data_IF_031743355131
#
_entry.id   IF_031743355131
#
_cell.length_a   1.000
_cell.length_b   1.000
_cell.length_c   1.000
_cell.angle_alpha   90.00
_cell.angle_beta   90.00
_cell.angle_gamma   90.00
#
_symmetry.space_group_name_H-M   'P 1'
#
loop_
_entity.id
_entity.type
_entity.pdbx_description
1 polymer ?
#
# COMPACT_ATOMS: atom_id res chain seq x y z
N UNK A 1 -36.73 -20.64 -18.07
CA UNK A 1 -36.53 -19.67 -18.68
C UNK A 1 -34.71 -19.35 -18.49
N UNK A 2 -33.40 -19.55 -19.12
CA UNK A 2 -32.21 -18.93 -18.48
C UNK A 2 -31.90 -17.68 -18.75
N UNK A 3 -31.81 -16.87 -17.94
CA UNK A 3 -32.07 -15.35 -18.16
C UNK A 3 -30.42 -15.28 -18.70
N UNK A 4 -30.23 -14.80 -19.92
CA UNK A 4 -28.86 -14.66 -20.81
C UNK A 4 -28.00 -13.77 -20.11
N UNK A 5 -26.64 -13.63 -20.01
CA UNK A 5 -25.85 -12.73 -19.46
C UNK A 5 -25.63 -11.67 -20.15
N UNK A 6 -25.71 -10.56 -19.53
CA UNK A 6 -25.62 -8.82 -20.44
C UNK A 6 -24.64 -8.77 -20.81
N UNK A 7 -23.86 -8.77 -21.70
CA UNK A 7 -22.60 -8.45 -21.89
C UNK A 7 -21.87 -6.49 -21.83
N UNK A 8 -20.74 -6.74 -20.51
CA UNK A 8 -20.83 -5.57 -20.34
C UNK A 8 -19.49 -5.03 -20.94
N UNK A 9 -19.92 -4.29 -22.40
CA UNK A 9 -18.40 -3.41 -22.81
C UNK A 9 -18.52 -2.94 -21.61
N UNK A 10 -16.86 -2.19 -22.30
CA UNK A 10 -16.44 -0.63 -21.70
C UNK A 10 -17.51 0.52 -21.29
N UNK A 11 -18.78 0.52 -21.91
CA UNK A 11 -19.64 1.72 -21.44
C UNK A 11 -20.72 1.58 -20.71
N UNK A 12 -20.79 0.73 -20.36
CA UNK A 12 -21.95 -0.06 -19.79
C UNK A 12 -21.47 -0.16 -18.17
N UNK A 13 -19.95 0.24 -17.75
CA UNK A 13 -19.63 0.48 -16.34
C UNK A 13 -19.63 1.42 -16.01
N UNK A 14 -19.54 2.71 -16.87
CA UNK A 14 -19.30 4.18 -16.57
C UNK A 14 -21.23 4.06 -16.12
N UNK A 15 -21.70 3.66 -16.66
CA UNK A 15 -23.76 4.52 -16.61
C UNK A 15 -23.94 3.60 -14.91
N UNK A 16 -23.41 2.43 -15.20
CA UNK A 16 -23.73 1.86 -13.54
C UNK A 16 -23.25 2.67 -12.11
N UNK A 17 -21.77 3.04 -12.14
CA UNK A 17 -21.30 3.65 -10.79
C UNK A 17 -22.14 4.99 -10.26
N UNK A 18 -22.27 5.52 -11.20
CA UNK A 18 -23.28 6.95 -11.02
C UNK A 18 -24.24 7.09 -10.19
N UNK A 19 -25.42 5.75 -9.82
CA UNK A 19 -25.92 5.89 -8.94
C UNK A 19 -26.19 4.85 -7.42
N UNK A 20 -25.84 5.37 -6.23
CA UNK A 20 -26.30 5.16 -4.98
C UNK A 20 -25.06 4.23 -4.36
N UNK A 21 -24.46 5.14 -3.52
CA UNK A 21 -23.95 4.66 -2.31
C UNK A 21 -24.69 4.02 -1.37
N UNK A 22 -24.96 2.74 -1.14
CA UNK A 22 -26.01 2.31 0.24
C UNK A 22 -24.82 1.60 1.30
N UNK A 23 -25.12 2.26 2.56
CA UNK A 23 -24.27 1.64 3.36
C UNK A 23 -24.73 0.44 3.73
N UNK A 24 -23.88 -0.39 4.24
CA UNK A 24 -24.32 -2.29 4.66
C UNK A 24 -23.33 -2.09 6.19
N UNK A 25 -24.29 -1.64 6.92
CA UNK A 25 -23.80 -2.36 8.19
C UNK A 25 -24.26 -3.90 8.11
N UNK A 26 -23.34 -4.54 8.46
CA UNK A 26 -23.82 -6.08 8.74
C UNK A 26 -23.31 -6.58 9.98
N UNK A 27 -24.13 -7.43 10.57
CA UNK A 27 -24.02 -7.80 12.80
C UNK A 27 -23.20 -8.17 13.01
N UNK A 28 -22.23 -8.09 14.25
CA UNK A 28 -21.18 -8.59 15.12
C UNK A 28 -21.36 -10.23 15.06
N UNK A 29 -20.35 -10.89 14.61
CA UNK A 29 -20.45 -12.42 15.00
C UNK A 29 -19.92 -12.85 16.09
N UNK A 30 -20.07 -14.43 16.98
CA UNK A 30 -19.94 -14.38 18.16
C UNK A 30 -19.04 -14.58 18.76
N UNK A 31 -18.82 -14.52 20.09
CA UNK A 31 -17.75 -14.67 21.12
C UNK A 31 -17.25 -15.84 20.95
N UNK A 32 -16.14 -16.79 20.39
CA UNK A 32 -15.48 -18.02 20.77
C UNK A 32 -15.05 -17.82 22.26
N UNK A 33 -15.76 -18.65 23.42
CA UNK A 33 -15.37 -18.87 24.27
C UNK A 33 -13.99 -20.14 24.37
N UNK A 34 -12.85 -19.65 25.23
CA UNK A 34 -11.80 -20.76 25.67
C UNK A 34 -12.37 -21.51 26.58
N UNK A 35 -12.15 -22.85 26.60
CA UNK A 35 -12.32 -23.56 27.90
C UNK A 35 -11.15 -23.93 28.64
N UNK A 36 -10.97 -23.83 29.36
CA UNK A 36 -10.52 -24.87 30.67
C UNK A 36 -9.23 -24.70 31.21
N UNK A 37 -8.53 -24.25 31.82
CA UNK A 37 -7.22 -24.11 32.46
C UNK A 37 -7.17 -25.65 33.39
N UNK A 38 -5.50 -26.28 33.15
CA UNK A 38 -5.50 -27.28 34.10
C UNK A 38 -4.21 -27.29 35.00
N UNK A 39 -3.58 -26.80 35.77
CA UNK A 39 -3.24 -26.71 37.15
C UNK A 39 -1.73 -28.09 36.67
N UNK A 40 -0.65 -27.39 36.50
CA UNK A 40 0.47 -28.71 37.06
C UNK A 40 1.60 -28.06 37.31
N UNK A 41 1.58 -27.96 38.72
CA UNK A 41 2.97 -27.67 39.39
C UNK A 41 4.55 -27.84 38.82
N UNK A 42 5.80 -27.28 38.72
CA UNK A 42 7.24 -28.39 38.47
C UNK A 42 8.12 -27.27 38.68
N UNK A 43 8.03 -27.03 39.83
CA UNK A 43 9.62 -25.96 40.11
C UNK A 43 10.70 -26.52 39.58
N UNK A 44 11.63 -25.47 38.74
CA UNK A 44 13.56 -25.97 38.65
C UNK A 44 13.89 -24.39 38.57
N UNK A 45 14.68 -23.80 38.95
CA UNK A 45 15.51 -22.79 39.07
C UNK A 45 16.53 -22.97 38.18
N UNK A 46 16.73 -22.27 36.99
CA UNK A 46 18.24 -21.73 36.63
C UNK A 46 18.41 -20.21 35.77
N UNK A 47 19.51 -19.60 36.80
CA UNK A 47 19.56 -18.56 36.72
C UNK A 47 19.55 -18.04 35.36
N UNK A 48 18.95 -16.96 34.81
CA UNK A 48 18.87 -16.29 34.07
C UNK A 48 19.89 -15.03 34.01
N UNK A 49 20.81 -14.59 33.62
CA UNK A 49 21.63 -13.68 33.34
C UNK A 49 20.59 -12.25 32.99
N UNK A 50 19.93 -11.33 33.93
CA UNK A 50 19.11 -10.35 32.82
C UNK A 50 19.80 -9.49 32.00
N UNK A 51 19.65 -9.36 31.04
CA UNK A 51 20.17 -8.46 30.03
C UNK A 51 18.92 -7.08 30.42
N UNK A 52 19.64 -5.85 30.99
CA UNK A 52 19.06 -5.20 30.92
C UNK A 52 18.63 -4.16 30.27
N UNK A 53 17.35 -4.40 29.93
CA UNK A 53 16.97 -3.79 28.50
C UNK A 53 17.25 -2.31 29.29
N UNK A 54 17.96 -1.05 28.71
CA UNK A 54 17.97 0.07 28.62
C UNK A 54 16.82 0.88 27.95
N UNK A 55 15.77 1.55 29.06
CA UNK A 55 14.80 2.04 28.47
C UNK A 55 15.16 3.07 27.36
N UNK A 56 14.52 2.62 25.60
CA UNK A 56 15.25 3.93 25.27
C UNK A 56 14.23 5.70 25.42
N UNK A 57 15.39 6.23 25.21
CA UNK A 57 14.61 7.44 25.40
C UNK A 57 13.66 7.95 24.67
N UNK A 58 12.74 8.71 24.76
CA UNK A 58 11.23 9.29 23.73
C UNK A 58 11.92 10.28 22.64
N UNK A 59 12.97 9.95 21.34
CA UNK A 59 13.54 10.47 20.91
C UNK A 59 14.41 9.45 19.86
N UNK A 60 14.92 8.36 20.18
CA UNK A 60 16.00 7.44 19.66
C UNK A 60 15.06 6.29 19.27
N UNK A 61 13.70 6.33 18.32
CA UNK A 61 13.67 5.65 17.77
C UNK A 61 12.04 6.17 17.01
N UNK A 62 11.61 5.31 16.15
CA UNK A 62 10.11 5.39 15.34
C UNK A 62 9.44 4.90 16.16
N UNK A 63 8.43 5.95 16.13
CA UNK A 63 7.34 5.76 16.98
C UNK A 63 5.99 4.87 16.11
N UNK A 64 5.98 5.69 14.62
CA UNK A 64 5.13 4.85 13.90
C UNK A 64 5.46 4.53 12.47
N UNK A 65 4.31 3.93 11.31
CA UNK A 65 4.36 3.78 10.01
C UNK A 65 2.95 4.53 9.80
N UNK A 66 3.20 5.54 8.77
CA UNK A 66 1.72 6.00 8.19
C UNK A 66 2.10 5.34 6.77
N UNK A 67 1.19 4.11 6.20
CA UNK A 67 0.57 3.85 4.41
C UNK A 67 -0.01 5.10 4.41
N UNK A 68 0.11 5.54 3.03
CA UNK A 68 -0.83 6.19 2.41
C UNK A 68 -1.72 5.62 1.61
N UNK A 69 -2.69 5.04 1.76
CA UNK A 69 -3.95 4.07 0.71
C UNK A 69 -5.17 5.13 0.52
N UNK A 70 -5.35 6.20 0.74
CA UNK A 70 -6.41 6.76 0.42
C UNK A 70 -6.67 7.41 -0.97
N UNK A 71 -5.50 7.18 -1.91
CA UNK A 71 -5.30 7.87 -2.88
C UNK A 71 -6.76 7.83 -4.54
N UNK A 72 -7.20 8.56 -5.00
CA UNK A 72 -8.49 8.06 -5.68
C UNK A 72 -8.00 7.15 -6.60
N UNK A 73 -6.50 6.89 -7.18
CA UNK A 73 -6.03 5.96 -8.28
C UNK A 73 -6.70 6.14 -10.04
N UNK A 74 -6.89 7.74 -9.78
CA UNK A 74 -7.71 7.56 -11.63
C UNK A 74 -6.93 7.17 -12.71
N UNK A 75 -5.82 7.49 -13.22
CA UNK A 75 -5.15 6.73 -13.59
C UNK A 75 -4.51 5.15 -13.54
N UNK A 76 -5.44 4.14 -12.89
CA UNK A 76 -5.93 3.44 -13.07
C UNK A 76 -7.04 2.81 -12.52
N UNK A 77 -8.11 3.78 -13.21
CA UNK A 77 -9.78 3.25 -12.85
C UNK A 77 -10.05 2.45 -14.89
N UNK A 78 -10.76 1.20 -14.36
CA UNK A 78 -11.91 1.25 -13.39
C UNK A 78 -11.42 0.28 -12.31
N UNK A 79 -10.17 -0.25 -12.05
CA UNK A 79 -9.71 -0.94 -10.83
C UNK A 79 -9.81 -0.28 -9.61
N UNK A 80 -8.74 0.97 -9.67
CA UNK A 80 -8.52 2.02 -8.30
C UNK A 80 -10.87 2.03 -7.77
N UNK A 81 -11.84 1.59 -8.46
CA UNK A 81 -13.21 1.95 -8.34
C UNK A 81 -13.43 1.01 -7.10
N UNK A 82 -12.98 -0.24 -7.35
CA UNK A 82 -13.29 -1.29 -6.79
C UNK A 82 -12.49 -1.57 -5.32
N UNK A 83 -11.12 -1.23 -5.62
CA UNK A 83 -10.07 -2.01 -4.01
C UNK A 83 -9.02 -0.93 -4.59
N UNK A 84 -8.74 -0.44 -2.81
CA UNK A 84 -7.16 0.19 -3.37
C UNK A 84 -6.04 0.09 -3.71
N UNK A 85 -5.41 0.66 -4.98
CA UNK A 85 -4.20 0.01 -5.38
C UNK A 85 -3.07 -0.22 -4.26
N UNK A 86 -3.35 0.19 -3.40
CA UNK A 86 -2.04 -0.34 -1.91
C UNK A 86 -2.28 -2.28 -2.41
N UNK A 87 -3.43 -2.70 -2.85
CA UNK A 87 -3.88 -4.23 -2.63
C UNK A 87 -3.27 -4.79 -4.42
N UNK A 88 -2.30 -4.09 -4.44
CA UNK A 88 -2.38 -4.63 -6.36
C UNK A 88 -1.36 -5.70 -5.75
N UNK A 89 -1.51 -6.78 -6.77
CA UNK A 89 -0.54 -8.25 -6.61
C UNK A 89 0.63 -7.35 -6.71
N UNK A 90 2.02 -8.27 -5.91
CA UNK A 90 3.16 -8.41 -6.03
C UNK A 90 3.67 -9.85 -5.50
N UNK A 91 4.03 -10.59 -6.32
CA UNK A 91 4.05 -11.80 -5.75
C UNK A 91 3.09 -12.72 -5.29
N UNK A 92 3.32 -13.20 -4.01
CA UNK A 92 2.48 -13.71 -3.33
C UNK A 92 1.92 -12.95 -1.93
N UNK A 93 2.05 -11.66 -2.57
CA UNK A 93 1.62 -10.75 -1.38
C UNK A 93 1.05 -9.56 -2.32
N UNK A 94 0.22 -8.39 -1.59
CA UNK A 94 0.26 -7.19 -1.99
C UNK A 94 1.51 -6.06 -1.86
N UNK A 95 1.30 -5.10 -2.77
CA UNK A 95 2.08 -3.67 -2.54
C UNK A 95 2.18 -3.18 -0.73
N UNK A 96 0.98 -3.60 -0.24
CA UNK A 96 0.75 -2.95 1.31
C UNK A 96 1.50 -4.02 1.74
N UNK A 97 1.25 -5.62 1.48
CA UNK A 97 2.12 -6.68 2.44
C UNK A 97 3.57 -6.28 2.02
N UNK A 98 4.04 -6.35 0.83
CA UNK A 98 5.46 -6.08 1.24
C UNK A 98 6.29 -4.84 1.97
N UNK A 99 5.52 -3.77 1.46
CA UNK A 99 5.94 -2.48 2.73
C UNK A 99 5.64 -3.00 4.27
N UNK A 100 4.65 -3.41 4.67
CA UNK A 100 4.47 -4.04 6.03
C UNK A 100 5.37 -4.86 6.53
N UNK A 101 6.18 -5.77 5.71
CA UNK A 101 6.82 -6.91 5.83
C UNK A 101 8.73 -6.08 5.57
N UNK A 102 8.68 -5.39 5.37
CA UNK A 102 9.80 -4.32 4.94
C UNK A 102 9.78 -3.37 6.29
N UNK A 103 8.67 -2.94 6.63
CA UNK A 103 8.88 -1.53 8.01
C UNK A 103 8.74 -2.94 9.38
N UNK A 104 8.43 -3.77 9.44
CA UNK A 104 8.30 -4.66 11.06
C UNK A 104 9.57 -4.42 11.41
N UNK A 105 10.70 -4.33 10.72
CA UNK A 105 12.18 -4.83 11.17
C UNK A 105 12.43 -3.68 11.98
N UNK A 106 11.93 -2.53 11.99
CA UNK A 106 12.07 -1.60 12.90
C UNK A 106 11.01 -1.24 13.85
N UNK A 107 10.28 -1.90 14.52
CA UNK A 107 8.98 -2.59 15.39
C UNK A 107 8.44 -1.68 15.79
N UNK A 108 7.71 -0.35 15.27
CA UNK A 108 6.91 0.65 15.06
C UNK A 108 5.67 0.28 16.57
N UNK A 109 5.47 0.75 17.48
CA UNK A 109 4.62 1.11 18.33
C UNK A 109 3.20 1.36 17.34
N UNK A 110 3.26 1.42 16.63
CA UNK A 110 1.86 1.56 15.71
C UNK A 110 1.68 1.71 14.19
N UNK A 111 1.42 1.03 13.58
CA UNK A 111 1.14 1.19 12.00
C UNK A 111 -0.16 1.39 11.78
N UNK A 112 -0.19 2.52 11.60
CA UNK A 112 -1.43 4.02 10.54
C UNK A 112 -1.47 3.83 9.24
N UNK A 113 -3.22 3.74 8.82
CA UNK A 113 -3.30 3.49 7.22
C UNK A 113 -3.99 4.87 7.27
N UNK A 114 -4.28 5.65 6.22
CA UNK A 114 -5.49 6.16 5.70
C UNK A 114 -6.22 5.65 4.86
N UNK A 115 -7.89 5.78 4.97
CA UNK A 115 -7.93 5.38 4.11
C UNK A 115 -9.34 5.92 3.55
N UNK A 116 -9.77 5.79 1.81
CA UNK A 116 -11.31 6.34 1.87
C UNK A 116 -12.04 5.33 1.70
N UNK A 117 -11.71 4.14 0.72
CA UNK A 117 -12.20 3.16 0.10
C UNK A 117 -11.74 1.71 0.64
N UNK A 118 -12.82 1.12 0.80
CA UNK A 118 -12.58 -0.03 1.87
C UNK A 118 -11.71 -0.54 2.38
N UNK A 119 -12.07 0.42 4.05
CA UNK A 119 -11.26 0.43 4.60
C UNK A 119 -10.50 -0.95 5.34
N UNK A 120 -11.43 -1.83 6.02
CA UNK A 120 -12.02 -3.31 5.99
C UNK A 120 -10.84 -4.19 5.66
N UNK A 121 -10.64 -3.66 3.54
CA UNK A 121 -9.22 -4.68 3.27
C UNK A 121 -8.07 -4.10 3.18
N UNK A 122 -7.95 -2.81 3.59
CA UNK A 122 -6.52 -2.05 4.75
C UNK A 122 -6.31 -2.85 5.37
N UNK A 123 -7.03 -2.88 6.86
CA UNK A 123 -6.63 -3.38 7.62
C UNK A 123 -6.83 -4.78 7.61
N UNK A 124 -7.04 -5.97 6.77
CA UNK A 124 -7.04 -7.21 6.60
C UNK A 124 -5.90 -7.31 6.28
N UNK A 125 -5.20 -6.56 5.20
CA UNK A 125 -4.03 -6.91 4.63
C UNK A 125 -3.18 -6.28 5.70
N UNK A 126 -3.11 -5.10 6.33
CA UNK A 126 -1.65 -5.13 7.22
C UNK A 126 -1.65 -6.06 8.74
N UNK A 127 -3.05 -6.46 9.01
CA UNK A 127 -3.57 -7.66 9.95
C UNK A 127 -2.40 -8.69 9.78
N UNK A 128 -2.32 -9.46 8.44
CA UNK A 128 -1.99 -10.57 7.76
C UNK A 128 -0.11 -10.74 7.97
N UNK A 129 0.17 -9.23 8.20
CA UNK A 129 1.43 -9.05 8.71
C UNK A 129 2.32 -8.11 9.91
N UNK A 130 1.46 -7.70 10.61
CA UNK A 130 1.68 -7.03 11.51
C UNK A 130 0.75 -7.65 12.75
N UNK A 131 0.88 -8.04 14.01
CA UNK A 131 0.35 -8.70 15.01
C UNK A 131 -0.04 -7.17 16.34
N UNK A 132 0.80 -6.35 16.00
CA UNK A 132 0.80 -5.35 16.97
C UNK A 132 -0.42 -4.11 16.45
N UNK A 133 -0.53 -2.68 17.58
CA UNK A 133 -1.46 -1.63 16.86
C UNK A 133 -1.71 -1.27 15.78
N UNK A 134 -2.50 -1.48 15.27
CA UNK A 134 -3.38 -1.26 13.95
C UNK A 134 -4.11 0.29 13.85
N UNK A 135 -3.66 1.29 13.36
CA UNK A 135 -5.01 2.42 13.04
C UNK A 135 -5.24 2.91 12.07
N UNK A 136 -6.33 3.23 11.94
CA UNK A 136 -7.08 3.18 10.50
C UNK A 136 -7.71 5.26 10.88
N UNK A 137 -7.11 6.12 9.84
CA UNK A 137 -7.27 6.94 9.82
C UNK A 137 -8.67 7.19 8.21
N UNK A 138 -9.88 7.27 8.88
CA UNK A 138 -10.50 7.12 7.81
C UNK A 138 -10.95 8.46 6.84
N UNK A 139 -10.82 8.90 5.99
CA UNK A 139 -11.25 9.93 5.16
C UNK A 139 -11.93 10.06 3.73
N UNK A 140 -13.42 10.89 4.07
CA UNK A 140 -14.49 10.85 3.34
C UNK A 140 -13.65 10.85 1.94
N UNK A 141 -12.61 12.07 1.28
CA UNK A 141 -11.91 12.25 0.73
C UNK A 141 -10.80 12.46 0.81
N UNK A 142 -9.99 11.70 0.28
CA UNK A 142 -8.38 11.92 -0.04
C UNK A 142 -7.69 13.07 0.53
N UNK A 143 -7.38 12.98 1.55
CA UNK A 143 -7.00 14.44 1.75
C UNK A 143 -5.15 14.95 1.26
N UNK A 144 -4.23 13.91 0.90
CA UNK A 144 -3.40 13.61 1.08
C UNK A 144 -2.28 13.73 1.92
N UNK A 145 -0.76 13.96 1.75
CA UNK A 145 0.62 14.33 2.87
C UNK A 145 0.17 15.17 3.94
N UNK A 146 -0.31 16.15 3.20
CA UNK A 146 -0.41 17.54 4.17
C UNK A 146 -1.60 17.58 5.50
N UNK A 147 -2.28 17.45 4.40
CA UNK A 147 -3.58 16.99 4.85
C UNK A 147 -4.14 16.04 5.68
N UNK A 148 -3.61 14.68 5.68
CA UNK A 148 -4.09 13.43 6.69
C UNK A 148 -2.79 14.14 8.08
N UNK A 149 -1.89 14.48 7.81
CA UNK A 149 -1.02 14.77 8.70
C UNK A 149 -1.52 16.10 9.53
N UNK A 150 -2.02 17.13 8.71
CA UNK A 150 -2.69 17.85 9.65
C UNK A 150 -3.98 17.75 10.63
N UNK A 151 -4.80 16.75 10.03
CA UNK A 151 -6.08 16.33 10.18
C UNK A 151 -5.73 15.52 11.52
N UNK A 152 -4.51 15.01 11.77
CA UNK A 152 -4.57 13.54 12.93
C UNK A 152 -3.13 14.19 13.87
N UNK A 153 -2.50 15.19 13.69
CA UNK A 153 -1.56 15.94 14.55
C UNK A 153 -1.17 15.10 15.53
N UNK A 154 -1.94 14.95 16.23
CA UNK A 154 -2.03 14.53 17.55
C UNK A 154 -1.36 13.32 17.95
N UNK A 155 -1.54 13.02 17.25
CA UNK A 155 -0.94 11.22 16.90
C UNK A 155 0.59 11.47 17.21
N UNK A 156 1.25 12.39 16.30
CA UNK A 156 2.47 12.47 16.13
C UNK A 156 3.60 13.41 17.34
N UNK A 157 3.82 12.05 18.23
CA UNK A 157 4.84 12.33 19.34
C UNK A 157 5.65 12.22 18.92
N UNK A 158 6.80 11.29 18.08
CA UNK A 158 7.66 10.71 18.15
C UNK A 158 8.17 11.06 16.09
N UNK A 159 9.01 10.20 16.12
CA UNK A 159 9.49 9.79 14.38
C UNK A 159 8.48 9.15 13.76
N UNK A 160 8.22 9.34 12.95
CA UNK A 160 7.14 8.79 11.77
C UNK A 160 7.94 8.19 10.58
N UNK A 161 7.65 7.57 10.19
CA UNK A 161 7.72 6.62 8.36
C UNK A 161 5.93 7.13 7.89
N UNK A 162 6.50 7.79 6.85
CA UNK A 162 5.11 8.13 5.85
C UNK A 162 5.76 7.56 4.71
N UNK A 163 4.79 6.15 3.82
CA UNK A 163 4.88 6.00 3.02
C UNK A 163 3.75 5.58 1.99
N UNK A 164 4.07 5.88 0.69
CA UNK A 164 3.20 5.85 -0.14
C UNK A 164 3.43 4.38 -0.50
N UNK A 165 2.08 3.74 -1.00
CA UNK A 165 1.65 2.38 -1.49
C UNK A 165 1.06 2.24 -2.90
N UNK A 166 1.73 2.92 -3.54
CA UNK A 166 1.55 2.54 -5.32
C UNK A 166 2.89 1.99 -5.95
N UNK A 167 3.73 1.90 -5.61
CA UNK A 167 4.73 1.53 -5.67
C UNK A 167 5.49 0.04 -5.29
N UNK A 168 6.83 -0.75 -6.07
CA UNK A 168 7.42 -1.57 -5.97
C UNK A 168 8.89 -1.00 -5.52
N UNK A 169 9.37 -1.00 -4.31
CA UNK A 169 10.68 -0.41 -3.77
C UNK A 169 11.04 -1.56 -2.91
N UNK A 170 12.44 -2.07 -2.70
CA UNK A 170 13.07 -2.67 -2.22
C UNK A 170 13.93 -1.61 -0.98
N UNK A 171 13.59 -1.21 0.48
CA UNK A 171 13.86 0.04 1.03
C UNK A 171 15.37 -0.43 1.79
N UNK A 172 16.07 0.52 1.95
CA UNK A 172 16.76 0.17 3.11
C UNK A 172 16.63 0.66 4.42
N UNK A 173 15.48 0.26 5.21
CA UNK A 173 15.02 0.67 6.12
C UNK A 173 15.79 0.58 7.28
N UNK A 174 16.71 0.24 7.66
CA UNK A 174 17.49 0.33 9.51
C UNK A 174 18.34 1.19 8.68
N UNK A 175 18.91 1.10 7.76
CA UNK A 175 20.45 2.34 7.70
C UNK A 175 19.25 3.66 7.25
N UNK A 176 18.42 3.55 6.61
CA UNK A 176 17.41 5.49 6.67
C UNK A 176 17.04 5.67 8.00
N UNK A 177 16.58 4.58 8.85
CA UNK A 177 16.31 5.24 10.10
C UNK A 177 17.48 5.33 10.96
N UNK A 178 18.38 4.53 11.04
CA UNK A 178 19.73 5.22 11.16
C UNK A 178 20.55 6.83 10.96
N UNK A 179 20.58 6.63 9.78
CA UNK A 179 20.72 7.86 9.06
C UNK A 179 19.70 9.46 9.98
N UNK A 180 18.62 9.30 9.68
CA UNK A 180 17.42 9.90 10.00
C UNK A 180 17.88 10.44 11.31
N UNK A 181 18.08 9.46 12.56
CA UNK A 181 18.64 9.75 13.55
C UNK A 181 19.60 9.99 14.30
N UNK A 182 20.99 9.91 13.35
CA UNK A 182 22.19 10.68 13.31
C UNK A 182 22.38 11.37 13.10
N UNK A 183 21.94 12.04 11.92
CA UNK A 183 22.02 13.36 11.72
C UNK A 183 21.32 14.25 11.98
N UNK A 184 20.49 14.14 13.02
CA UNK A 184 19.15 14.86 14.24
C UNK A 184 18.54 15.77 12.79
N UNK A 185 17.86 14.79 11.70
CA UNK A 185 16.93 15.27 10.85
C UNK A 185 15.61 15.35 11.08
N UNK A 186 14.78 16.53 10.58
CA UNK A 186 13.15 17.25 11.02
C UNK A 186 12.79 16.21 10.32
N UNK A 187 13.19 15.74 9.01
CA UNK A 187 12.21 14.90 7.74
C UNK A 187 13.76 14.38 6.90
N UNK A 188 13.79 13.39 6.89
CA UNK A 188 14.73 12.58 5.95
C UNK A 188 13.53 11.87 4.50
N UNK A 189 13.68 12.54 3.48
CA UNK A 189 13.72 12.12 2.25
C UNK A 189 14.34 10.74 1.39
N UNK A 190 14.01 9.53 1.33
CA UNK A 190 14.15 8.71 0.40
C UNK A 190 14.26 8.98 -1.04
N UNK A 191 15.33 9.16 -1.73
CA UNK A 191 15.59 9.74 -3.01
C UNK A 191 16.34 8.61 -3.65
N UNK A 192 16.21 8.60 -4.81
CA UNK A 192 16.69 7.81 -6.30
C UNK A 192 16.92 8.36 -7.43
N UNK A 193 17.82 7.57 -8.49
CA UNK A 193 17.46 7.80 -9.87
C UNK A 193 16.01 8.00 -10.13
N UNK A 194 16.21 8.71 -11.77
CA UNK A 194 14.71 8.57 -12.58
C UNK A 194 14.45 7.26 -13.11
N UNK A 195 13.59 6.71 -12.85
CA UNK A 195 13.33 5.78 -13.83
C UNK A 195 13.45 5.77 -15.29
N UNK A 196 13.97 5.13 -16.47
CA UNK A 196 13.55 5.48 -17.74
C UNK A 196 12.44 5.61 -18.13
N UNK A 197 10.84 5.31 -17.76
CA UNK A 197 9.59 5.69 -17.91
C UNK A 197 9.62 6.80 -17.13
N UNK A 198 8.10 7.33 -17.75
CA UNK A 198 7.39 8.15 -17.10
C UNK A 198 7.94 9.79 -17.00
N UNK A 199 7.09 10.81 -16.12
CA UNK A 199 7.48 12.04 -16.14
C UNK A 199 7.29 12.42 -15.27
N UNK A 200 8.56 12.34 -14.07
CA UNK A 200 8.05 12.81 -12.73
C UNK A 200 9.01 13.89 -12.06
N UNK A 201 8.23 14.93 -11.00
CA UNK A 201 8.75 16.08 -10.66
C UNK A 201 10.29 15.45 -9.83
N UNK A 202 10.82 16.62 -10.17
CA UNK A 202 12.61 16.47 -9.60
C UNK A 202 12.16 17.41 -8.25
N UNK A 203 13.02 16.65 -7.23
CA UNK A 203 13.67 17.21 -6.24
C UNK A 203 15.12 17.74 -6.69
N UNK A 204 15.33 19.07 -6.31
CA UNK A 204 16.73 19.50 -6.21
C UNK A 204 17.34 19.26 -5.07
N UNK A 205 18.45 18.37 -5.08
CA UNK A 205 19.17 18.08 -3.59
C UNK A 205 21.00 18.52 -3.79
N UNK A 206 21.73 19.18 -3.21
CA UNK A 206 23.06 19.70 -3.18
C UNK A 206 23.42 19.98 -5.09
N UNK A 207 22.48 20.58 -5.51
CA UNK A 207 22.77 20.91 -7.11
C UNK A 207 22.68 19.94 -7.72
N UNK A 208 22.01 18.49 -7.75
CA UNK A 208 21.58 17.59 -8.51
C UNK A 208 20.18 17.49 -8.27
N UNK A 209 19.31 16.59 -9.26
CA UNK A 209 17.96 16.41 -9.92
C UNK A 209 17.74 14.72 -9.13
N UNK A 210 17.21 15.01 -8.20
CA UNK A 210 16.57 13.67 -7.48
C UNK A 210 15.05 12.98 -7.63
N UNK A 211 14.79 12.25 -7.59
CA UNK A 211 13.65 11.51 -7.77
C UNK A 211 13.32 10.97 -6.48
N UNK A 212 11.82 11.36 -5.60
CA UNK A 212 11.41 11.07 -4.51
C UNK A 212 10.68 9.75 -4.61
N UNK A 213 11.27 8.76 -3.79
CA UNK A 213 10.43 7.43 -4.14
C UNK A 213 9.09 7.63 -3.54
N UNK A 214 8.34 8.06 -2.51
CA UNK A 214 7.33 7.94 -1.99
C UNK A 214 7.64 7.57 -0.77
N UNK A 215 8.57 7.76 -0.11
CA UNK A 215 9.06 7.03 1.43
C UNK A 215 9.64 8.32 1.74
N UNK A 216 9.53 8.91 3.79
CA UNK A 216 10.03 9.63 4.16
C UNK A 216 9.56 9.53 5.96
N UNK A 217 10.83 9.69 6.50
CA UNK A 217 11.33 9.79 7.87
C UNK A 217 10.82 11.54 8.20
N UNK A 218 9.52 11.66 9.00
CA UNK A 218 9.47 12.99 9.94
C UNK A 218 9.00 13.23 11.23
N UNK A 219 9.10 14.31 11.73
CA UNK A 219 9.54 14.80 13.48
C UNK A 219 8.06 14.61 13.64
N UNK A 220 8.03 15.29 14.61
CA UNK A 220 6.57 16.14 14.61
C UNK A 220 6.65 17.80 14.42
N UNK A 221 7.84 18.04 14.37
CA UNK A 221 8.02 19.76 13.54
C UNK A 221 7.38 19.33 12.59
N UNK A 222 7.73 18.86 11.83
CA UNK A 222 7.05 18.62 10.39
C UNK A 222 5.54 18.63 10.12
N UNK A 223 4.99 17.97 11.01
CA UNK A 223 3.55 17.39 11.61
C UNK A 223 2.91 19.08 11.51
N UNK A 224 3.73 19.53 12.39
CA UNK A 224 3.47 21.00 12.99
C UNK A 224 3.11 22.03 11.48
N UNK A 225 4.18 21.68 11.40
CA UNK A 225 3.81 22.44 9.73
C UNK A 225 2.64 22.81 9.32
N UNK A 226 2.25 21.37 8.73
CA UNK A 226 1.20 21.02 7.94
C UNK A 226 -0.23 21.37 8.84
N UNK A 227 0.26 21.61 10.08
CA UNK A 227 -1.26 22.42 11.07
C UNK A 227 -1.13 23.36 10.76
N UNK A 228 -0.11 24.27 11.34
CA UNK A 228 -0.24 25.58 11.54
C UNK A 228 -0.09 26.24 9.84
N UNK A 229 0.18 25.79 8.75
CA UNK A 229 -0.39 26.31 7.71
C UNK A 229 -1.57 25.76 7.23
N UNK A 230 -1.95 25.21 7.87
CA UNK A 230 -3.73 24.84 7.54
C UNK A 230 -3.91 24.11 6.40
N UNK A 231 -2.82 23.36 6.08
CA UNK A 231 -2.47 22.22 4.95
C UNK A 231 -3.94 21.54 4.77
N UNK A 232 -5.08 21.78 4.06
CA UNK A 232 -6.47 20.65 4.15
C UNK A 232 -5.94 19.48 3.02
N UNK A 233 -5.19 19.92 2.07
CA UNK A 233 -4.89 18.79 0.89
C UNK A 233 -3.58 19.22 0.40
N UNK A 234 -3.26 18.16 -0.54
CA UNK A 234 -2.04 18.63 -1.28
C UNK A 234 -0.95 17.29 -1.48
N UNK A 235 0.35 17.88 -2.02
CA UNK A 235 0.82 16.63 -2.33
C UNK A 235 2.47 16.90 -1.54
N UNK A 236 3.25 15.69 -1.58
CA UNK A 236 4.50 15.98 -1.34
C UNK A 236 5.32 17.28 -1.10
N UNK A 237 5.26 17.85 -2.74
CA UNK A 237 6.01 19.42 -2.86
C UNK A 237 5.45 20.45 -1.75
N UNK A 238 4.07 20.48 -1.36
CA UNK A 238 3.38 21.64 -0.98
C UNK A 238 3.92 21.57 0.62
N UNK A 239 4.16 20.45 1.19
CA UNK A 239 4.42 20.12 2.48
C UNK A 239 6.10 20.82 2.69
N UNK A 240 6.81 20.17 1.70
CA UNK A 240 8.85 20.13 1.70
C UNK A 240 8.82 22.09 1.39
N UNK A 241 7.92 23.08 0.44
CA UNK A 241 8.03 23.74 0.37
C UNK A 241 7.83 24.74 1.71
N UNK A 242 6.70 24.62 2.50
CA UNK A 242 6.52 25.09 3.71
C UNK A 242 7.53 24.84 4.79
N UNK A 243 7.96 23.52 4.94
CA UNK A 243 8.92 22.76 5.63
C UNK A 243 10.59 23.91 5.66
N UNK A 244 10.93 23.78 4.15
CA UNK A 244 11.69 24.67 4.20
C UNK A 244 11.54 26.27 4.06
N UNK A 245 11.00 26.66 3.85
CA UNK A 245 10.33 28.15 4.58
C UNK A 245 10.56 28.23 5.72
N UNK A 246 9.96 27.35 6.71
CA UNK A 246 10.45 27.06 8.35
C UNK A 246 11.53 26.78 8.88
N UNK A 247 12.40 26.91 7.91
CA UNK A 247 13.66 26.32 8.41
C UNK A 247 13.65 24.99 8.89
N UNK A 248 13.13 24.51 8.78
CA UNK A 248 13.35 22.61 9.01
C UNK A 248 14.31 22.10 8.07
N UNK A 249 15.13 21.43 9.40
CA UNK A 249 16.23 20.37 8.71
C UNK A 249 15.91 19.81 7.88
N UNK A 250 15.83 19.32 7.01
CA UNK A 250 15.89 18.10 5.53
C UNK A 250 16.74 17.90 4.92
N UNK A 251 16.78 16.49 5.04
CA UNK A 251 18.05 15.74 4.74
C UNK A 251 17.85 14.89 3.59
N UNK A 252 18.36 14.35 2.64
CA UNK A 252 18.39 12.98 2.11
C UNK A 252 18.75 11.70 2.19
N UNK A 253 18.49 10.95 2.00
CA UNK A 253 18.91 9.08 1.69
C UNK A 253 18.82 8.93 0.74
N UNK A 254 20.04 8.71 0.01
CA UNK A 254 20.03 8.30 -1.61
C UNK A 254 20.16 6.61 -1.32
N UNK A 255 19.20 5.86 -2.76
CA UNK A 255 19.17 4.80 -2.95
C UNK A 255 19.25 4.53 -4.24
N UNK A 256 19.68 3.55 -4.77
CA UNK A 256 20.47 2.93 -6.05
C UNK A 256 19.16 1.67 -6.31
N UNK A 257 17.71 1.42 -5.29
CA UNK A 257 16.88 0.64 -5.84
C UNK A 257 16.26 0.44 -6.82
N UNK A 258 15.93 -0.05 -7.22
CA UNK A 258 15.01 -0.11 -8.35
C UNK A 258 13.49 0.14 -7.88
N UNK A 259 13.16 1.56 -8.70
CA UNK A 259 11.48 2.12 -8.11
C UNK A 259 10.82 1.23 -9.23
N UNK A 260 9.28 0.79 -8.90
CA UNK A 260 8.36 0.56 -10.12
C UNK A 260 7.12 1.35 -9.78
N UNK A 261 6.71 2.18 -10.43
CA UNK A 261 5.19 2.95 -10.65
C UNK A 261 4.32 1.99 -10.76
N UNK A 262 3.35 2.26 -9.78
CA UNK A 262 2.18 0.77 -10.06
C UNK A 262 0.99 1.93 -9.73
N UNK A 263 1.09 3.26 -10.65
CA UNK A 263 0.06 4.18 -10.34
C UNK A 263 -0.89 4.31 -11.65
N UNK A 264 -0.82 3.20 -13.45
CA UNK A 264 -1.28 3.53 -13.68
C UNK A 264 -1.46 2.20 -14.63
N UNK A 265 -2.31 1.76 -15.00
CA UNK A 265 -3.03 0.25 -15.96
C UNK A 265 -1.42 0.22 -16.54
N UNK A 266 -1.49 1.17 -17.74
CA UNK A 266 -0.06 0.31 -18.57
C UNK A 266 1.09 -0.52 -17.67
N UNK A 267 1.21 0.71 -16.19
CA UNK A 267 2.60 0.37 -15.80
C UNK A 267 2.26 -0.88 -14.65
N UNK A 268 1.71 -1.04 -14.07
CA UNK A 268 1.03 -2.04 -13.53
C UNK A 268 1.04 -3.44 -14.36
N UNK A 269 0.51 -3.49 -15.95
CA UNK A 269 0.73 -4.38 -16.79
C UNK A 269 2.40 -4.92 -16.83
N UNK A 270 3.00 -3.36 -17.21
CA UNK A 270 4.69 -3.67 -17.27
C UNK A 270 5.04 -4.58 -16.49
N UNK A 271 5.11 -3.61 -15.17
CA UNK A 271 5.79 -4.54 -13.58
C UNK A 271 5.16 -5.95 -13.34
N UNK A 272 4.38 -6.11 -13.61
CA UNK A 272 3.59 -7.69 -13.03
C UNK A 272 4.05 -8.52 -14.30
N UNK A 273 4.16 -8.46 -15.79
CA UNK A 273 4.34 -9.30 -16.66
C UNK A 273 6.26 -9.09 -16.43
N UNK A 274 7.00 -8.34 -15.87
CA UNK A 274 8.51 -7.87 -15.73
C UNK A 274 9.24 -9.16 -15.57
N UNK A 275 8.57 -10.34 -14.51
CA UNK A 275 9.37 -11.19 -14.19
C UNK A 275 8.62 -13.17 -14.15
N UNK A 276 8.27 -12.57 -15.94
CA UNK A 276 7.81 -14.08 -16.56
C UNK A 276 6.60 -14.16 -15.99
N UNK A 277 6.15 -14.97 -16.65
CA UNK A 277 4.28 -15.78 -16.27
C UNK A 277 4.32 -16.27 -15.25
N UNK A 278 2.93 -15.69 -14.71
CA UNK A 278 2.33 -16.29 -13.08
C UNK A 278 0.84 -16.77 -13.86
N UNK A 279 0.83 -18.17 -12.50
CA UNK A 279 -0.71 -18.27 -12.33
C UNK A 279 -0.70 -19.15 -11.20
N UNK A 280 -1.79 -18.30 -10.17
CA UNK A 280 -1.58 -18.21 -8.53
C UNK A 280 -2.45 -19.63 -8.65
N UNK A 281 -1.95 -20.32 -7.99
CA UNK A 281 -2.39 -22.19 -7.57
C UNK A 281 -4.08 -22.13 -7.53
N UNK A 282 -4.28 -21.09 -6.97
CA UNK A 282 -6.38 -21.47 -7.07
C UNK A 282 -7.19 -20.63 -8.27
N UNK A 283 -6.45 -20.23 -9.00
CA UNK A 283 -7.03 -19.70 -10.23
C UNK A 283 -7.29 -21.36 -11.07
N UNK A 284 -8.35 -20.87 -11.84
CA UNK A 284 -9.28 -22.80 -12.86
C UNK A 284 -8.81 -21.78 -13.83
N UNK A 285 -8.00 -22.96 -14.80
CA UNK A 285 -7.66 -22.54 -15.96
C UNK A 285 -8.14 -23.81 -17.00
N UNK A 286 -8.97 -23.44 -17.96
CA UNK A 286 -9.88 -24.79 -18.70
C UNK A 286 -8.86 -25.25 -19.46
N UNK A 287 -8.45 -26.60 -20.02
CA UNK A 287 -7.72 -27.40 -20.48
C UNK A 287 -7.54 -27.18 -22.28
N UNK A 288 -8.88 -26.33 -22.65
CA UNK A 288 -8.84 -25.68 -24.00
C UNK A 288 -8.79 -24.25 -24.23
N UNK A 289 -8.52 -23.61 -22.79
CA UNK A 289 -7.90 -22.38 -23.30
C UNK A 289 -6.33 -22.13 -23.67
N UNK A 290 -6.35 -21.16 -24.18
CA UNK A 290 -5.28 -20.73 -24.86
C UNK A 290 -4.28 -19.68 -24.40
N UNK A 291 -3.11 -19.82 -23.94
CA UNK A 291 -2.19 -18.65 -23.10
C UNK A 291 -0.92 -18.54 -23.59
N UNK A 292 -0.58 -17.48 -24.41
CA UNK A 292 0.56 -16.66 -25.56
C UNK A 292 0.81 -15.78 -24.44
N UNK A 293 2.50 -15.92 -24.76
CA UNK A 293 3.65 -14.86 -24.57
C UNK A 293 3.07 -14.50 -23.03
N UNK A 294 3.41 -13.48 -22.60
CA UNK A 294 3.62 -13.22 -21.18
C UNK A 294 1.85 -12.83 -20.12
N UNK A 295 1.62 -13.60 -18.98
CA UNK A 295 0.53 -13.46 -18.27
C UNK A 295 0.82 -13.56 -17.16
N UNK A 296 -0.29 -12.80 -16.23
CA UNK A 296 -0.71 -12.50 -14.99
C UNK A 296 -1.79 -13.60 -14.28
N UNK A 297 -2.10 -14.22 -14.16
CA UNK A 297 -3.02 -14.90 -13.44
C UNK A 297 -2.98 -14.76 -11.93
N UNK A 298 -4.10 -13.66 -11.34
CA UNK A 298 -4.05 -13.87 -10.04
C UNK A 298 -5.23 -14.88 -9.51
N UNK A 299 -5.49 -14.72 -7.82
CA UNK A 299 -5.74 -15.30 -6.78
C UNK A 299 -7.28 -15.74 -7.33
N UNK A 300 -7.62 -17.17 -7.36
CA UNK A 300 -9.37 -17.22 -7.85
C UNK A 300 -9.65 -16.64 -9.13
N UNK A 301 -9.17 -16.32 -10.13
CA UNK A 301 -9.66 -16.15 -11.00
C UNK A 301 -10.05 -17.65 -12.21
N UNK A 302 -10.60 -17.61 -13.05
CA UNK A 302 -11.30 -18.15 -13.91
C UNK A 302 -10.96 -18.50 -15.66
N UNK A 303 -10.53 -19.19 -15.95
CA UNK A 303 -10.03 -18.93 -17.53
C UNK A 303 -11.48 -19.98 -18.36
N UNK A 304 -12.14 -19.68 -19.01
CA UNK A 304 -13.25 -20.57 -19.49
C UNK A 304 -12.49 -21.05 -20.84
N UNK A 305 -13.26 -22.29 -21.06
CA UNK A 305 -13.00 -23.03 -22.79
C UNK A 305 -12.47 -22.37 -23.50
N UNK A 306 -12.08 -22.58 -24.21
CA UNK A 306 -11.79 -21.47 -25.65
C UNK A 306 -11.52 -19.79 -25.47
N UNK A 307 -11.06 -19.95 -24.42
CA UNK A 307 -10.57 -18.05 -24.29
C UNK A 307 -8.72 -18.22 -24.57
N UNK A 308 -8.71 -16.74 -24.86
CA UNK A 308 -7.31 -16.48 -25.39
C UNK A 308 -6.63 -15.56 -24.19
N UNK A 309 -5.39 -15.23 -23.52
CA UNK A 309 -4.81 -14.64 -22.80
C UNK A 309 -3.25 -14.60 -23.70
N UNK A 310 -3.09 -13.33 -23.86
CA UNK A 310 -1.60 -12.99 -24.54
C UNK A 310 -0.80 -11.70 -24.05
N UNK A 311 0.29 -11.91 -23.45
CA UNK A 311 0.58 -10.36 -22.89
C UNK A 311 0.05 -9.83 -21.80
N UNK A 312 -0.67 -10.39 -20.77
CA UNK A 312 -2.27 -9.73 -20.07
C UNK A 312 -2.15 -9.92 -18.62
N UNK A 313 -2.75 -9.21 -18.02
CA UNK A 313 -2.86 -9.22 -16.71
C UNK A 313 -4.39 -9.43 -16.29
N UNK A 314 -4.54 -10.66 -15.55
CA UNK A 314 -5.96 -10.98 -14.96
C UNK A 314 -5.93 -10.74 -13.17
N UNK A 315 -6.33 -9.74 -12.61
CA UNK A 315 -5.77 -9.38 -10.77
C UNK A 315 -7.75 -10.51 -10.44
N UNK A 316 -7.13 -10.30 -9.20
CA UNK A 316 -7.94 -11.64 -8.67
C UNK A 316 -9.32 -11.34 -8.64
N UNK A 317 -9.77 -12.59 -8.96
CA UNK A 317 -11.15 -13.13 -9.14
C UNK A 317 -11.93 -13.00 -10.23
N UNK A 318 -10.84 -12.35 -11.22
CA UNK A 318 -11.38 -12.19 -12.72
C UNK A 318 -11.48 -13.11 -13.21
N UNK A 319 -13.06 -13.17 -14.31
CA UNK A 319 -13.05 -14.02 -14.73
C UNK A 319 -13.21 -13.79 -16.83
N UNK A 320 -12.57 -14.76 -17.76
CA UNK A 320 -12.50 -14.66 -19.03
C UNK A 320 -13.56 -16.03 -19.01
N UNK A 321 -14.55 -15.23 -20.09
CA UNK A 321 -15.61 -16.20 -20.10
C UNK A 321 -15.09 -17.07 -21.49
N UNK A 322 -16.25 -18.11 -21.79
CA UNK A 322 -15.88 -18.65 -22.81
C UNK A 322 -15.41 -17.87 -24.19
N UNK A 323 -14.82 -18.32 -25.10
CA UNK A 323 -14.17 -17.93 -26.16
C UNK A 323 -13.72 -16.19 -26.46
N UNK A 324 -13.76 -15.77 -25.17
CA UNK A 324 -13.48 -14.30 -24.91
C UNK A 324 -11.65 -14.24 -25.13
N UNK A 325 -11.23 -13.15 -25.66
CA UNK A 325 -10.17 -13.14 -25.77
C UNK A 325 -9.97 -11.51 -25.01
N UNK A 326 -8.33 -11.81 -24.52
CA UNK A 326 -7.62 -10.72 -23.52
C UNK A 326 -6.21 -10.33 -24.10
N UNK A 327 -5.78 -9.16 -24.28
CA UNK A 327 -4.56 -9.23 -24.96
C UNK A 327 -4.35 -7.93 -24.81
N UNK A 328 -2.62 -7.59 -25.07
CA UNK A 328 -1.64 -6.62 -24.28
C UNK A 328 -3.45 -5.68 -23.30
N UNK A 329 -3.62 -6.25 -22.41
CA UNK A 329 -4.59 -5.39 -21.22
C UNK A 329 -4.57 -6.08 -20.05
N UNK A 330 -5.26 -5.66 -19.44
CA UNK A 330 -5.32 -5.90 -17.54
C UNK A 330 -7.25 -5.97 -17.21
N UNK A 331 -7.62 -7.00 -16.94
CA UNK A 331 -8.96 -7.53 -16.34
C UNK A 331 -8.80 -6.81 -14.93
N UNK A 332 -9.80 -6.18 -14.46
CA UNK A 332 -9.49 -5.47 -13.06
C UNK A 332 -10.23 -6.87 -12.12
N UNK A 333 -10.07 -6.41 -10.93
CA UNK A 333 -10.70 -7.83 -9.88
C UNK A 333 -12.00 -7.61 -10.03
N UNK A 334 -12.54 -8.36 -9.97
CA UNK A 334 -14.41 -9.41 -10.20
C UNK A 334 -14.69 -9.09 -8.24
N UNK A 335 -16.04 -8.07 -8.46
CA UNK A 335 -16.39 -8.19 -7.28
C UNK A 335 -17.85 -8.72 -7.26
N UNK A 336 -17.97 -9.83 -6.61
CA UNK A 336 -19.34 -10.17 -6.64
C UNK A 336 -19.94 -8.80 -5.83
N UNK A 337 -21.22 -8.85 -6.77
CA UNK A 337 -22.19 -8.18 -6.84
C UNK A 337 -23.35 -8.94 -5.46
N UNK A 338 -22.93 -9.09 -4.24
CA UNK A 338 -24.32 -9.08 -3.27
C UNK A 338 -25.47 -9.16 -3.63
#
# INVERSE_FOLDING_TARGET
MPTRPVLLTKSCVLSAVRKRFLWCTLPPEPDLRTPGALSAEGSKSVTATEKRSTAKQPGDSIQGVLFLTAGYGTRAEPLSLYRPKALLPWGETTLLGKLVNQFKVIEPEVIACNATKCPELVYREVRRYWPGKIRMLFEEKPLGLPGTLSANAEMFKGHWVISNTDMVLDIPVREMVEFHLSTGSEWTVLTGSFPDYGKYGSLPVNGNSRHYLGVSIVSPKVVRIARIEQLSTGFFTLLRSAAEKAGIFINEYFTSADWLDMGSFHLIRKHLLMNGSYIHPSAHVHRDANLEGLYWIGSSCIISSGAVIRNSVMLDGAVLLPGASLVDDVVPWFVKRG
#
